data_IF_154978724202
#
_entry.id   IF_154978724202
#
_cell.length_a   1.000
_cell.length_b   1.000
_cell.length_c   1.000
_cell.angle_alpha   90.00
_cell.angle_beta   90.00
_cell.angle_gamma   90.00
#
_symmetry.space_group_name_H-M   'P 1'
#
loop_
_entity.id
_entity.type
_entity.pdbx_description
1 polymer ?
#
# COMPACT_ATOMS: atom_id res chain seq x y z
N UNK A 1 40.46 -62.59 22.32
CA UNK A 1 39.42 -62.49 23.10
C UNK A 1 39.09 -61.23 22.82
N UNK A 2 38.60 -60.07 22.56
CA UNK A 2 38.74 -58.20 22.75
C UNK A 2 37.89 -58.61 23.79
N UNK A 3 38.34 -58.11 24.98
CA UNK A 3 37.75 -57.83 26.50
C UNK A 3 36.64 -57.04 26.56
N UNK A 4 35.77 -57.76 27.09
CA UNK A 4 33.67 -57.07 26.92
C UNK A 4 34.38 -55.22 27.57
N UNK A 5 35.87 -55.50 28.33
CA UNK A 5 35.85 -54.02 29.07
C UNK A 5 36.23 -52.63 27.96
N UNK A 6 37.07 -53.14 27.25
CA UNK A 6 37.83 -52.42 26.06
C UNK A 6 36.42 -51.99 24.91
N UNK A 7 35.41 -52.66 24.69
CA UNK A 7 34.45 -52.25 23.80
C UNK A 7 33.56 -51.51 24.47
N UNK A 8 33.24 -51.68 26.07
CA UNK A 8 33.07 -50.72 27.18
C UNK A 8 33.80 -49.60 26.74
N UNK A 9 34.89 -49.26 27.08
CA UNK A 9 35.83 -48.21 26.91
C UNK A 9 35.47 -47.35 25.76
N UNK A 10 35.67 -47.63 24.66
CA UNK A 10 35.18 -47.56 23.29
C UNK A 10 34.47 -46.29 23.11
N UNK A 11 32.95 -47.17 23.43
CA UNK A 11 31.81 -46.79 23.44
C UNK A 11 31.74 -45.39 24.50
N UNK A 12 32.18 -45.73 25.71
CA UNK A 12 32.50 -43.98 26.54
C UNK A 12 33.07 -42.64 25.95
N UNK A 13 34.14 -43.31 24.99
CA UNK A 13 35.13 -42.29 24.51
C UNK A 13 34.15 -41.89 23.04
N UNK A 14 33.88 -42.48 22.50
CA UNK A 14 33.14 -42.08 21.01
C UNK A 14 31.84 -41.38 21.66
N UNK A 15 31.45 -41.70 22.56
CA UNK A 15 30.47 -40.98 22.95
C UNK A 15 30.94 -39.14 23.85
N UNK A 16 31.85 -39.18 24.41
CA UNK A 16 32.37 -38.25 25.39
C UNK A 16 33.10 -37.45 23.75
N UNK A 17 33.45 -38.21 23.11
CA UNK A 17 33.16 -37.21 21.38
C UNK A 17 32.81 -36.49 20.73
N UNK A 18 31.17 -37.23 20.73
CA UNK A 18 30.41 -36.66 20.02
C UNK A 18 29.17 -35.44 20.95
N UNK A 19 29.60 -35.65 22.78
CA UNK A 19 28.86 -34.74 23.24
C UNK A 19 30.66 -33.22 22.95
N UNK A 20 31.65 -33.59 22.93
CA UNK A 20 32.71 -32.62 23.15
C UNK A 20 32.23 -31.62 21.42
N UNK A 21 31.99 -32.58 20.61
CA UNK A 21 31.87 -31.90 19.01
C UNK A 21 30.37 -30.70 18.73
N UNK A 22 29.79 -31.37 19.75
CA UNK A 22 27.97 -30.65 19.79
C UNK A 22 28.50 -29.57 20.95
N UNK A 23 29.51 -29.56 22.24
CA UNK A 23 29.01 -28.29 22.91
C UNK A 23 30.10 -27.22 22.00
N UNK A 24 31.15 -27.59 20.87
CA UNK A 24 31.88 -26.85 19.95
C UNK A 24 30.95 -26.58 19.62
N UNK A 25 30.03 -26.72 18.26
CA UNK A 25 28.81 -26.24 17.38
C UNK A 25 28.22 -25.29 18.53
N UNK A 26 27.38 -26.10 19.37
CA UNK A 26 26.46 -24.57 20.21
C UNK A 26 27.01 -23.85 20.65
N UNK A 27 28.62 -23.60 21.45
CA UNK A 27 29.43 -22.81 21.31
C UNK A 27 29.78 -21.64 20.35
N UNK A 28 30.01 -22.08 19.11
CA UNK A 28 30.37 -21.48 17.66
C UNK A 28 29.13 -20.73 17.31
N UNK A 29 27.66 -21.01 17.36
CA UNK A 29 26.51 -20.95 17.22
C UNK A 29 26.10 -19.90 18.33
N UNK A 30 26.32 -19.86 19.28
CA UNK A 30 26.17 -18.80 20.56
C UNK A 30 26.84 -17.57 20.11
N UNK A 31 27.91 -18.18 19.86
CA UNK A 31 29.05 -16.39 19.58
C UNK A 31 28.55 -15.58 18.49
N UNK A 32 28.04 -16.50 17.30
CA UNK A 32 27.64 -15.82 16.11
C UNK A 32 25.86 -15.13 16.54
N UNK A 33 25.36 -15.89 16.78
CA UNK A 33 24.14 -15.11 17.18
C UNK A 33 23.67 -13.98 17.59
N UNK A 34 24.83 -13.17 18.76
CA UNK A 34 24.72 -12.10 19.03
C UNK A 34 24.86 -11.16 18.17
N UNK A 35 26.10 -10.92 16.90
CA UNK A 35 26.25 -10.31 15.46
C UNK A 35 25.53 -10.46 15.19
N UNK A 36 24.76 -11.36 14.69
CA UNK A 36 23.48 -11.74 13.62
C UNK A 36 22.34 -10.88 13.79
N UNK A 37 22.11 -11.03 15.96
CA UNK A 37 20.76 -10.14 15.73
C UNK A 37 21.09 -8.46 16.01
N UNK A 38 22.54 -7.81 15.88
CA UNK A 38 22.92 -6.56 16.27
C UNK A 38 22.82 -6.42 14.51
N UNK A 39 23.21 -6.82 13.66
CA UNK A 39 23.18 -6.68 12.56
C UNK A 39 21.36 -6.37 11.81
N UNK A 40 20.93 -7.23 12.04
CA UNK A 40 19.64 -8.05 11.92
C UNK A 40 18.39 -6.67 12.53
N UNK A 41 18.66 -5.64 13.93
CA UNK A 41 18.28 -4.87 14.25
C UNK A 41 18.80 -3.48 13.50
N UNK A 42 19.88 -3.62 13.06
CA UNK A 42 20.77 -2.40 12.44
C UNK A 42 19.89 -2.11 11.34
N UNK A 43 19.91 -3.16 10.90
CA UNK A 43 19.01 -3.28 9.29
C UNK A 43 17.50 -2.89 9.22
N UNK A 44 16.95 -3.71 9.97
CA UNK A 44 15.84 -3.06 10.01
C UNK A 44 15.06 -2.01 10.83
N UNK A 45 15.94 -0.99 11.76
CA UNK A 45 15.84 0.22 11.85
C UNK A 45 16.36 1.36 10.87
N UNK A 46 17.56 0.83 9.84
CA UNK A 46 17.94 1.88 8.76
C UNK A 46 16.63 1.51 8.18
N UNK A 47 15.91 0.42 7.55
CA UNK A 47 14.70 0.20 6.97
C UNK A 47 13.80 1.15 7.12
N UNK A 48 13.30 1.23 8.82
CA UNK A 48 12.39 1.94 8.94
C UNK A 48 12.78 3.33 8.45
N UNK A 49 13.87 3.98 9.15
CA UNK A 49 14.72 5.64 9.14
C UNK A 49 14.55 5.49 7.44
N UNK A 50 14.02 4.47 6.43
CA UNK A 50 14.52 5.21 4.75
C UNK A 50 13.05 5.06 4.54
N UNK A 51 12.08 4.52 4.92
CA UNK A 51 10.55 4.56 5.27
C UNK A 51 9.82 6.18 6.39
N UNK A 52 10.70 6.48 6.42
CA UNK A 52 9.87 8.14 7.23
C UNK A 52 10.69 9.18 6.41
N UNK A 53 11.21 9.23 5.62
CA UNK A 53 11.20 10.37 4.70
C UNK A 53 10.14 10.73 3.59
N UNK A 54 9.05 11.60 4.62
CA UNK A 54 8.15 12.65 3.66
C UNK A 54 6.99 13.30 4.33
N UNK A 55 7.83 14.00 5.54
CA UNK A 55 7.26 15.52 5.68
C UNK A 55 7.55 16.20 5.05
N UNK A 56 6.97 16.81 4.07
CA UNK A 56 6.91 18.23 3.25
C UNK A 56 6.59 18.76 4.29
N UNK A 57 7.97 19.88 4.33
CA UNK A 57 7.89 21.19 5.54
C UNK A 57 7.46 21.75 5.31
N UNK A 58 6.14 22.52 6.19
CA UNK A 58 4.95 23.26 5.70
C UNK A 58 5.88 24.48 6.31
N UNK A 59 6.75 25.18 5.21
CA UNK A 59 7.75 26.23 5.09
C UNK A 59 6.75 27.09 4.53
N UNK A 60 6.07 28.13 5.55
CA UNK A 60 5.48 29.60 5.41
C UNK A 60 4.16 29.78 5.15
N UNK A 61 3.04 30.27 5.47
CA UNK A 61 1.93 30.63 4.93
C UNK A 61 1.16 30.38 4.03
N UNK A 62 0.91 28.44 4.62
CA UNK A 62 0.13 27.58 3.75
C UNK A 62 -1.01 28.20 3.55
N UNK A 63 -0.98 28.45 1.57
CA UNK A 63 -1.85 28.89 0.47
C UNK A 63 -2.60 27.84 0.56
N UNK A 64 -3.91 28.11 0.16
CA UNK A 64 -5.04 27.42 -0.35
C UNK A 64 -5.55 26.87 -2.10
N UNK A 65 -5.16 26.04 -1.77
CA UNK A 65 -5.74 25.66 -3.73
C UNK A 65 -7.22 24.70 -3.53
N UNK A 66 -8.28 25.28 -4.38
CA UNK A 66 -9.50 24.24 -3.95
C UNK A 66 -10.75 24.89 -4.97
N UNK A 67 -11.58 23.98 -5.15
CA UNK A 67 -12.75 24.35 -5.99
C UNK A 67 -13.72 23.08 -6.39
N UNK A 68 -14.01 22.81 -7.56
CA UNK A 68 -15.30 22.34 -7.67
C UNK A 68 -14.37 20.86 -9.06
N UNK A 69 -15.01 19.97 -9.53
CA UNK A 69 -14.61 18.95 -10.48
C UNK A 69 -16.26 18.84 -11.17
N UNK A 70 -16.32 19.06 -12.39
CA UNK A 70 -17.35 19.05 -13.19
C UNK A 70 -17.20 17.50 -14.24
N UNK A 71 -18.44 17.24 -14.58
CA UNK A 71 -18.15 15.76 -15.82
C UNK A 71 -19.68 16.25 -16.63
N UNK A 72 -19.31 15.51 -17.62
CA UNK A 72 -20.47 15.74 -18.94
C UNK A 72 -21.44 14.39 -18.64
N UNK A 73 -22.68 14.89 -18.32
CA UNK A 73 -23.89 13.78 -17.73
C UNK A 73 -24.29 13.75 -19.59
N UNK A 74 -25.03 12.45 -19.70
CA UNK A 74 -25.72 11.53 -20.88
C UNK A 74 -26.91 12.68 -21.77
N UNK A 75 -27.27 14.05 -20.88
CA UNK A 75 -28.19 15.11 -21.67
C UNK A 75 -26.79 15.95 -22.05
N UNK A 76 -25.80 16.31 -22.17
CA UNK A 76 -24.41 17.31 -22.24
C UNK A 76 -24.37 18.12 -21.28
N UNK A 77 -25.22 17.84 -19.94
CA UNK A 77 -24.79 18.74 -18.57
C UNK A 77 -23.89 18.94 -17.97
N UNK A 78 -23.17 19.72 -17.68
CA UNK A 78 -21.67 19.49 -16.84
C UNK A 78 -22.46 19.26 -15.18
N UNK A 79 -22.42 18.23 -14.55
CA UNK A 79 -22.58 17.96 -13.33
C UNK A 79 -21.80 17.75 -12.23
N UNK A 80 -22.01 18.02 -11.04
CA UNK A 80 -20.31 18.38 -9.85
C UNK A 80 -20.30 16.53 -10.05
N UNK A 81 -18.83 16.18 -9.69
CA UNK A 81 -18.75 14.79 -10.01
C UNK A 81 -17.19 14.48 -8.86
N UNK A 82 -17.95 13.41 -8.11
CA UNK A 82 -17.05 13.00 -7.07
C UNK A 82 -15.96 11.94 -7.61
N UNK A 83 -14.56 12.32 -6.81
CA UNK A 83 -13.49 10.98 -7.10
C UNK A 83 -12.75 11.06 -7.85
N UNK A 84 -12.40 12.66 -8.66
CA UNK A 84 -11.56 13.04 -8.95
C UNK A 84 -10.20 12.98 -8.28
N UNK A 85 -8.90 12.53 -8.90
CA UNK A 85 -7.80 12.54 -8.28
C UNK A 85 -7.11 13.95 -8.34
N UNK A 86 -6.56 14.63 -7.49
CA UNK A 86 -6.12 16.28 -7.91
C UNK A 86 -4.93 16.47 -7.09
N UNK A 87 -3.84 16.64 -7.99
CA UNK A 87 -2.37 16.64 -7.28
C UNK A 87 -1.47 18.43 -7.68
N UNK A 88 -1.31 18.53 -7.17
CA UNK A 88 -0.41 19.85 -7.38
C UNK A 88 1.04 19.44 -7.28
N UNK A 89 2.00 19.75 -8.44
CA UNK A 89 3.35 19.20 -8.64
C UNK A 89 4.35 20.45 -8.82
N UNK A 90 5.11 21.33 -7.77
CA UNK A 90 5.75 22.41 -7.73
C UNK A 90 7.20 22.13 -7.29
N UNK A 91 7.69 23.50 -6.79
CA UNK A 91 8.99 22.92 -6.69
C UNK A 91 9.27 22.41 -5.04
N UNK A 92 8.20 22.95 -4.53
CA UNK A 92 8.00 22.16 -2.94
C UNK A 92 7.50 20.57 -3.00
N UNK A 93 6.93 20.56 -4.42
CA UNK A 93 6.79 18.81 -3.90
C UNK A 93 5.31 18.66 -4.38
N UNK A 94 5.10 17.37 -4.32
CA UNK A 94 4.07 17.00 -4.55
C UNK A 94 2.99 16.87 -3.41
N UNK A 95 1.84 17.68 -3.60
CA UNK A 95 0.44 17.90 -2.78
C UNK A 95 -1.11 16.85 -3.67
N UNK A 96 -1.79 16.45 -2.90
CA UNK A 96 -2.62 15.66 -3.14
C UNK A 96 -3.64 16.05 -2.41
N UNK A 97 -4.93 16.73 -3.10
CA UNK A 97 -6.25 17.23 -2.57
C UNK A 97 -7.40 16.39 -1.66
N UNK A 98 -7.67 17.17 -0.78
CA UNK A 98 -8.65 16.14 0.13
C UNK A 98 -9.77 16.61 -0.59
N UNK A 99 -10.79 15.51 -0.93
CA UNK A 99 -12.00 15.79 -2.04
C UNK A 99 -13.24 14.95 -1.12
N UNK A 100 -14.38 15.90 -0.94
CA UNK A 100 -15.86 15.54 -0.76
C UNK A 100 -16.70 15.19 -1.93
N UNK A 101 -17.45 14.15 -1.34
CA UNK A 101 -18.57 13.38 -2.44
C UNK A 101 -19.25 14.37 -3.51
N UNK A 102 -19.39 15.38 -3.17
CA UNK A 102 -20.13 16.76 -3.49
C UNK A 102 -18.93 17.60 -4.93
N UNK A 103 -17.98 16.86 -5.51
CA UNK A 103 -17.00 17.60 -6.54
C UNK A 103 -16.22 18.92 -5.89
N UNK A 104 -16.08 18.93 -4.68
CA UNK A 104 -14.99 19.91 -4.27
C UNK A 104 -14.12 19.42 -3.56
N UNK A 105 -12.74 20.19 -3.81
CA UNK A 105 -11.57 19.56 -3.36
C UNK A 105 -10.82 20.48 -2.83
N UNK A 106 -10.04 20.40 -2.19
CA UNK A 106 -8.89 21.46 -1.41
C UNK A 106 -7.74 20.79 -0.70
N UNK A 107 -6.69 21.64 -1.17
CA UNK A 107 -5.17 21.70 -0.18
C UNK A 107 -4.63 22.83 -0.16
N UNK A 108 -3.78 22.57 0.82
CA UNK A 108 -2.62 23.34 1.10
C UNK A 108 -1.57 23.35 0.95
N UNK A 109 -1.01 24.45 0.32
CA UNK A 109 0.50 24.01 -0.54
C UNK A 109 1.58 25.63 0.48
N UNK A 110 2.57 25.31 0.41
CA UNK A 110 3.73 26.30 0.24
C UNK A 110 2.73 27.99 -1.19
N UNK A 111 3.62 29.27 -1.03
CA UNK A 111 3.27 29.78 -1.74
C UNK A 111 4.17 29.51 -2.86
N UNK A 112 4.03 29.46 -4.09
CA UNK A 112 4.62 29.08 -5.49
C UNK A 112 4.14 28.65 -6.62
N UNK A 113 4.66 28.31 -7.39
CA UNK A 113 4.02 28.03 -8.69
C UNK A 113 3.63 26.49 -8.72
N UNK A 114 2.47 25.66 -9.47
CA UNK A 114 2.07 24.23 -9.50
C UNK A 114 1.63 24.71 -10.43
N UNK A 115 1.99 23.04 -11.14
CA UNK A 115 1.13 22.28 -12.04
C UNK A 115 0.20 21.77 -11.56
N UNK A 116 -1.10 21.89 -11.04
CA UNK A 116 -2.38 21.07 -10.98
C UNK A 116 -2.94 19.85 -11.97
N UNK A 117 -3.23 18.92 -11.81
CA UNK A 117 -3.65 17.78 -12.50
C UNK A 117 -4.81 17.58 -12.17
N UNK A 118 -6.28 17.06 -12.78
CA UNK A 118 -6.86 16.38 -12.38
C UNK A 118 -6.90 15.29 -13.20
N UNK A 119 -7.30 14.15 -12.51
CA UNK A 119 -7.03 12.74 -13.19
C UNK A 119 -8.35 11.82 -12.48
N UNK A 120 -9.05 11.00 -13.69
CA UNK A 120 -10.10 10.88 -13.52
C UNK A 120 -10.44 9.16 -14.34
N UNK A 121 -10.83 8.20 -14.03
CA UNK A 121 -10.70 7.30 -14.77
C UNK A 121 -11.86 6.80 -15.70
N UNK A 122 -11.85 7.29 -16.99
CA UNK A 122 -12.53 7.22 -18.20
C UNK A 122 -12.92 8.63 -18.46
N UNK A 123 -11.82 9.41 -18.04
CA UNK A 123 -12.05 10.78 -18.68
C UNK A 123 -10.54 11.20 -18.92
N UNK A 124 -10.49 13.10 -19.79
CA UNK A 124 -9.15 12.87 -20.18
C UNK A 124 -8.50 13.83 -19.05
N UNK A 125 -7.31 13.81 -18.93
CA UNK A 125 -7.04 14.62 -18.36
C UNK A 125 -6.62 15.62 -18.29
N UNK A 126 -6.68 16.78 -16.98
CA UNK A 126 -6.19 18.06 -17.35
C UNK A 126 -5.23 18.75 -15.98
N UNK A 127 -4.74 19.51 -16.73
CA UNK A 127 -3.67 20.61 -15.93
C UNK A 127 -3.55 22.05 -16.41
N UNK A 128 -3.58 22.69 -15.27
CA UNK A 128 -3.13 23.92 -15.41
C UNK A 128 -2.01 24.53 -14.54
N UNK A 129 -1.43 25.48 -14.65
CA UNK A 129 -0.35 26.10 -14.13
C UNK A 129 -1.34 27.17 -13.25
N UNK A 130 -0.93 27.23 -11.53
CA UNK A 130 -1.47 27.91 -11.22
C UNK A 130 -0.12 28.71 -10.29
N UNK A 131 -0.26 29.83 -9.66
CA UNK A 131 0.44 30.78 -9.06
C UNK A 131 -0.28 30.82 -7.56
N UNK A 132 0.62 30.82 -6.48
CA UNK A 132 -0.27 30.83 -5.09
C UNK A 132 1.15 31.41 -4.21
N UNK A 133 0.27 32.97 -4.03
CA UNK A 133 0.88 34.02 -2.57
C UNK A 133 0.81 33.18 -1.71
N UNK A 134 1.74 33.96 -0.50
CA UNK A 134 1.23 33.76 0.96
C UNK A 134 0.46 33.91 1.39
N UNK A 135 -0.26 32.79 1.99
CA UNK A 135 -1.93 33.16 2.37
C UNK A 135 -2.85 32.70 1.74
N UNK A 136 -2.60 32.98 1.04
CA UNK A 136 -3.57 33.29 -0.98
C UNK A 136 -4.56 32.36 -0.55
N UNK A 137 -5.64 32.45 -1.68
CA UNK A 137 -6.53 31.10 -1.67
C UNK A 137 -6.53 31.52 -3.58
N UNK A 138 -6.74 30.11 -3.94
CA UNK A 138 -6.85 30.10 -5.15
C UNK A 138 -8.06 28.95 -5.68
N UNK A 139 -9.12 29.47 -6.28
CA UNK A 139 -10.23 28.70 -6.89
C UNK A 139 -9.78 28.59 -8.30
N UNK A 140 -9.86 27.11 -8.46
CA UNK A 140 -9.74 26.41 -9.88
C UNK A 140 -10.97 25.41 -9.72
N UNK A 141 -11.71 25.46 -10.80
CA UNK A 141 -12.56 24.77 -11.60
C UNK A 141 -12.61 23.46 -12.58
N UNK A 142 -12.63 22.57 -12.58
CA UNK A 142 -11.95 21.43 -13.54
C UNK A 142 -13.42 20.82 -14.05
N UNK A 143 -13.30 20.98 -15.78
CA UNK A 143 -14.68 20.88 -16.73
C UNK A 143 -14.21 19.38 -17.47
N UNK A 144 -14.16 17.84 -16.98
CA UNK A 144 -13.62 17.08 -18.14
C UNK A 144 -14.70 16.49 -18.64
N UNK A 145 -13.74 16.19 -19.69
CA UNK A 145 -14.52 15.54 -21.14
C UNK A 145 -14.35 13.64 -20.92
N UNK A 146 -14.73 13.10 -21.44
CA UNK A 146 -15.16 11.67 -21.73
C UNK A 146 -13.70 11.70 -22.34
N UNK A 147 -13.01 10.55 -21.93
CA UNK A 147 -11.97 10.13 -23.31
C UNK A 147 -12.21 9.30 -24.22
N UNK A 148 -13.35 9.04 -24.17
CA UNK A 148 -14.23 7.52 -24.99
C UNK A 148 -13.80 6.73 -25.10
N UNK A 149 -12.32 6.16 -24.19
CA UNK A 149 -11.72 5.20 -23.66
C UNK A 149 -12.34 4.15 -23.24
N UNK A 150 -12.78 2.78 -23.68
CA UNK A 150 -13.64 2.01 -22.54
C UNK A 150 -12.13 1.82 -21.60
N UNK A 151 -13.20 1.94 -20.33
CA UNK A 151 -12.65 2.13 -19.28
C UNK A 151 -12.09 -0.18 -19.09
N UNK A 152 -10.65 -0.26 -18.75
CA UNK A 152 -10.46 -1.76 -19.04
C UNK A 152 -11.78 -2.62 -18.21
N UNK A 153 -12.40 -3.15 -18.92
CA UNK A 153 -13.44 -3.80 -18.22
C UNK A 153 -12.55 -5.53 -17.94
N UNK A 154 -13.20 -5.88 -16.60
CA UNK A 154 -12.53 -6.97 -15.93
C UNK A 154 -12.61 -7.94 -16.87
N UNK A 155 -11.50 -8.73 -17.11
CA UNK A 155 -11.54 -10.10 -18.26
C UNK A 155 -12.64 -10.84 -18.14
N UNK A 156 -13.31 -10.86 -19.11
CA UNK A 156 -14.60 -12.35 -18.97
C UNK A 156 -14.13 -13.32 -17.95
N UNK A 157 -12.92 -13.86 -18.40
CA UNK A 157 -12.95 -14.97 -17.14
C UNK A 157 -12.89 -14.75 -15.96
N UNK A 158 -12.23 -13.36 -15.52
CA UNK A 158 -12.38 -12.57 -13.91
C UNK A 158 -13.72 -13.06 -13.39
N UNK A 159 -15.01 -12.48 -14.10
CA UNK A 159 -15.94 -12.11 -13.65
C UNK A 159 -16.59 -13.33 -13.49
N UNK A 160 -16.55 -14.39 -14.41
CA UNK A 160 -16.97 -15.88 -14.73
C UNK A 160 -16.23 -16.26 -13.33
N UNK A 161 -14.89 -16.86 -13.29
CA UNK A 161 -14.22 -16.94 -11.73
C UNK A 161 -14.95 -16.34 -10.59
N UNK A 162 -14.98 -15.13 -10.43
CA UNK A 162 -15.88 -14.58 -9.12
C UNK A 162 -16.87 -15.22 -9.24
N UNK A 163 -17.98 -15.05 -10.01
CA UNK A 163 -19.56 -15.72 -9.72
C UNK A 163 -19.87 -17.03 -9.55
N UNK A 164 -18.75 -17.84 -10.14
CA UNK A 164 -18.43 -19.08 -10.14
C UNK A 164 -17.89 -19.35 -8.52
N UNK A 165 -17.20 -18.80 -8.32
CA UNK A 165 -16.73 -18.88 -6.65
C UNK A 165 -17.77 -18.71 -5.54
N UNK A 166 -18.40 -17.39 -6.17
CA UNK A 166 -19.46 -17.06 -5.29
C UNK A 166 -20.53 -17.41 -4.86
N UNK A 167 -21.26 -18.40 -5.95
CA UNK A 167 -22.05 -19.24 -6.30
C UNK A 167 -21.73 -20.52 -5.59
N UNK A 168 -20.63 -21.22 -5.39
CA UNK A 168 -20.07 -22.41 -5.24
C UNK A 168 -20.20 -22.08 -3.23
N UNK A 169 -19.66 -21.06 -2.57
CA UNK A 169 -19.76 -20.15 -1.46
C UNK A 169 -21.07 -20.25 -0.57
N UNK A 170 -22.13 -20.16 -1.66
CA UNK A 170 -23.47 -20.15 -1.35
C UNK A 170 -24.29 -21.13 -0.99
N UNK A 171 -23.56 -22.22 -2.36
CA UNK A 171 -24.08 -23.57 -1.98
C UNK A 171 -23.51 -24.23 -1.23
N UNK A 172 -22.21 -23.94 -0.54
CA UNK A 172 -21.21 -24.17 0.60
C UNK A 172 -22.26 -24.30 1.92
N UNK A 173 -22.15 -23.21 1.96
CA UNK A 173 -23.23 -22.59 3.17
C UNK A 173 -24.46 -22.95 2.96
N UNK A 174 -25.05 -22.97 1.90
CA UNK A 174 -26.70 -23.96 2.21
C UNK A 174 -26.83 -25.47 2.64
N UNK A 175 -25.62 -25.92 1.73
CA UNK A 175 -25.19 -27.44 2.86
C UNK A 175 -25.09 -27.58 3.93
N UNK A 176 -23.93 -26.38 4.76
CA UNK A 176 -23.82 -26.75 5.72
C UNK A 176 -24.43 -25.96 6.91
N UNK A 177 -25.87 -25.57 5.96
CA UNK A 177 -27.18 -24.68 6.65
C UNK A 177 -28.11 -25.76 7.14
N UNK A 178 -28.20 -26.69 5.41
CA UNK A 178 -29.43 -28.05 5.91
C UNK A 178 -28.62 -28.75 6.64
N UNK A 179 -27.72 -29.72 6.81
CA UNK A 179 -26.94 -30.37 7.73
C UNK A 179 -27.18 -29.58 9.43
N UNK A 180 -26.97 -28.70 9.97
CA UNK A 180 -27.05 -28.31 10.77
C UNK A 180 -28.61 -28.02 11.34
N UNK A 181 -29.41 -28.38 10.66
CA UNK A 181 -31.14 -28.18 10.94
C UNK A 181 -31.74 -29.91 10.31
N UNK A 182 -31.44 -30.59 10.66
CA UNK A 182 -31.66 -32.08 10.46
C UNK A 182 -33.35 -32.34 10.85
N UNK A 183 -34.38 -31.58 11.18
CA UNK A 183 -36.00 -31.95 11.59
C UNK A 183 -36.48 -31.03 10.96
N UNK A 184 -37.50 -31.37 9.68
CA UNK A 184 -39.21 -31.13 9.78
C UNK A 184 -39.39 -32.94 9.10
#
# INVERSE_FOLDING_TARGET
>A
MVNFFDFLLLLISVDNFFRQAKQILEYKVSILRIPILITLTLVFSFSLLALSTNEALAVGGAAAIGGKVYTRNHMGDYRETGWANITAAGEHGRFEAQFNMGGNYYMFVPPGNYLVTAEMPGHIDQSYDVTVSEGGSVTLNFYMEQSGIPIPEFNEYATMLMTAVSLLLVVFIMRKRNTANPIN
#
